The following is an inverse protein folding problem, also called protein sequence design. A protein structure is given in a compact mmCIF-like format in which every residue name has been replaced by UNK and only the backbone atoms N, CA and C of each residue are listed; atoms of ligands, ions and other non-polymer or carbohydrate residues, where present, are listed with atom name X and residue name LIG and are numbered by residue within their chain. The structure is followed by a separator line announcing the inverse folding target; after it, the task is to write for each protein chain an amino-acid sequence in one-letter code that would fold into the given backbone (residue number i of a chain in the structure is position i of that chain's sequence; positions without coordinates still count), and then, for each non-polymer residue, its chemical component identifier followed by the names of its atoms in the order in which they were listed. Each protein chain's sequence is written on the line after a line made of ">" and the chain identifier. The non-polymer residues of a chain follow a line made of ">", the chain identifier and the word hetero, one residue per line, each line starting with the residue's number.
data_IF_079773066846
#
_entry.id   IF_079773066846
#
_cell.length_a   1.000
_cell.length_b   1.000
_cell.length_c   1.000
_cell.angle_alpha   90.00
_cell.angle_beta   90.00
_cell.angle_gamma   90.00
#
_symmetry.space_group_name_H-M   'P 1'
#
loop_
_entity.id
_entity.type
_entity.pdbx_description
1 polymer ?
#
# COMPACT_ATOMS: atom_id res chain seq x y z
N UNK A 1 -39.81 -2.17 7.34
CA UNK A 1 -38.85 -1.43 6.68
C UNK A 1 -37.16 -2.37 6.69
N UNK A 2 -37.33 -2.16 5.05
CA UNK A 2 -36.05 -3.15 4.69
C UNK A 2 -35.10 -2.33 4.89
N UNK A 3 -34.21 -2.16 6.44
CA UNK A 3 -33.06 -1.79 6.29
C UNK A 3 -31.70 -2.20 4.88
N UNK A 4 -31.52 -1.02 3.89
CA UNK A 4 -30.88 -1.61 2.81
C UNK A 4 -29.54 -1.06 3.32
N UNK A 5 -28.81 -2.55 3.33
CA UNK A 5 -27.12 -2.17 3.76
C UNK A 5 -26.50 -0.71 3.06
N UNK A 6 -26.07 0.24 3.54
CA UNK A 6 -25.37 1.29 2.90
C UNK A 6 -24.40 0.76 2.17
N UNK A 7 -24.36 0.52 0.81
CA UNK A 7 -23.36 0.21 -0.05
C UNK A 7 -22.43 1.03 0.50
N UNK A 8 -21.18 0.37 0.61
CA UNK A 8 -20.04 0.83 1.21
C UNK A 8 -19.35 1.28 -0.09
N UNK A 9 -19.37 2.67 -0.13
CA UNK A 9 -19.11 3.73 -1.15
C UNK A 9 -17.45 2.68 -1.89
N UNK A 10 -16.70 2.76 -3.13
CA UNK A 10 -15.97 2.25 -3.33
C UNK A 10 -14.62 3.30 -3.09
N UNK A 11 -13.33 2.90 -2.33
CA UNK A 11 -12.74 4.08 -1.95
C UNK A 11 -11.16 2.71 -2.25
N UNK A 12 -10.25 3.45 -3.00
CA UNK A 12 -9.12 2.75 -3.02
C UNK A 12 -7.66 3.69 -2.96
N UNK A 13 -6.36 3.57 -3.07
CA UNK A 13 -5.46 3.98 -2.73
C UNK A 13 -4.32 3.61 -4.06
N UNK A 14 -3.57 4.60 -5.00
CA UNK A 14 -2.40 4.35 -5.12
C UNK A 14 -0.94 5.10 -3.81
N UNK A 15 -0.40 3.90 -3.69
CA UNK A 15 0.69 4.56 -2.49
C UNK A 15 1.99 4.27 -2.76
N UNK A 16 2.49 5.33 -3.33
CA UNK A 16 3.51 5.05 -4.00
C UNK A 16 4.91 5.63 -2.58
N UNK A 17 5.78 5.09 -2.50
CA UNK A 17 6.82 5.62 -1.98
C UNK A 17 7.78 6.63 -2.95
N UNK A 18 8.54 7.57 -2.02
CA UNK A 18 8.75 8.47 -2.91
C UNK A 18 10.45 8.29 -3.37
N UNK A 19 10.63 7.06 -3.44
CA UNK A 19 12.49 6.91 -2.92
C UNK A 19 13.00 6.85 -4.96
N UNK A 20 12.02 7.22 -5.43
CA UNK A 20 12.76 7.10 -7.12
C UNK A 20 11.40 7.54 -8.10
N UNK A 21 11.60 7.97 -9.19
CA UNK A 21 10.79 8.28 -10.18
C UNK A 21 9.35 7.53 -10.59
N UNK A 22 7.95 7.91 -10.89
CA UNK A 22 6.91 6.70 -11.06
C UNK A 22 7.23 5.79 -12.44
N UNK A 23 7.49 4.48 -11.65
CA UNK A 23 8.01 3.59 -12.63
C UNK A 23 6.89 2.97 -13.33
N UNK A 24 6.99 2.74 -14.24
CA UNK A 24 5.50 2.59 -15.35
C UNK A 24 4.46 1.25 -15.02
N UNK A 25 5.27 -0.02 -14.11
CA UNK A 25 4.41 -0.75 -13.28
C UNK A 25 3.84 0.01 -12.45
N UNK A 26 3.97 0.53 -11.40
CA UNK A 26 3.19 1.23 -10.39
C UNK A 26 2.34 2.60 -11.31
N UNK A 27 2.51 3.08 -12.21
CA UNK A 27 1.68 3.71 -12.88
C UNK A 27 0.55 2.79 -13.94
N UNK A 28 0.60 1.62 -13.85
CA UNK A 28 -0.27 0.48 -13.75
C UNK A 28 -1.06 0.46 -12.84
N UNK A 29 -0.45 0.36 -11.90
CA UNK A 29 -1.63 0.18 -10.47
C UNK A 29 -2.07 1.47 -9.74
N UNK A 30 -1.46 2.91 -10.53
CA UNK A 30 -2.55 3.45 -10.08
C UNK A 30 -3.83 3.54 -11.34
N UNK A 31 -3.73 3.33 -12.61
CA UNK A 31 -4.31 3.54 -13.64
C UNK A 31 -5.37 2.51 -12.89
N UNK A 32 -5.43 1.41 -12.73
CA UNK A 32 -6.17 0.27 -12.01
C UNK A 32 -7.12 0.48 -11.22
N UNK A 33 -6.45 1.47 -10.22
CA UNK A 33 -6.92 2.02 -8.87
C UNK A 33 -8.41 2.78 -9.39
N UNK A 34 -7.21 4.00 -10.56
CA UNK A 34 -8.01 5.36 -10.79
C UNK A 34 -9.61 4.65 -11.61
N UNK A 35 -9.08 3.80 -12.78
CA UNK A 35 -10.44 3.02 -13.01
C UNK A 35 -11.37 2.23 -12.35
N UNK A 36 -10.72 1.26 -11.46
CA UNK A 36 -11.98 0.94 -10.41
C UNK A 36 -12.97 2.18 -9.66
N UNK A 37 -11.66 2.84 -9.49
CA UNK A 37 -12.93 3.99 -8.44
C UNK A 37 -13.77 4.71 -9.53
N UNK A 38 -13.69 4.89 -10.45
CA UNK A 38 -14.30 5.50 -11.32
C UNK A 38 -15.30 4.36 -12.28
N UNK A 39 -15.65 3.78 -12.29
CA UNK A 39 -16.09 2.73 -12.72
C UNK A 39 -17.64 2.23 -11.58
N UNK A 40 -16.49 2.57 -10.45
CA UNK A 40 -18.01 2.28 -9.28
C UNK A 40 -18.57 3.53 -8.76
N UNK A 41 -18.43 4.87 -9.29
CA UNK A 41 -18.54 6.14 -8.57
C UNK A 41 -17.99 6.29 -7.30
N UNK A 42 -16.48 5.81 -7.12
CA UNK A 42 -15.92 5.45 -6.00
C UNK A 42 -14.67 6.65 -6.00
N UNK A 43 -13.97 6.49 -4.82
CA UNK A 43 -12.88 7.54 -4.63
C UNK A 43 -11.37 6.79 -4.85
N UNK A 44 -10.50 7.63 -5.36
CA UNK A 44 -9.26 7.18 -6.00
C UNK A 44 -8.11 8.00 -5.03
N UNK A 45 -7.71 7.62 -4.04
CA UNK A 45 -6.95 7.89 -2.67
C UNK A 45 -5.31 8.12 -3.17
N UNK A 46 -4.51 9.56 -2.98
CA UNK A 46 -2.93 9.07 -3.24
C UNK A 46 -2.43 9.50 -1.43
N UNK A 47 -1.38 8.70 -1.32
CA UNK A 47 -0.95 7.91 -0.02
C UNK A 47 0.83 8.01 -0.48
N UNK A 48 1.43 9.06 -0.11
CA UNK A 48 3.11 9.41 0.14
C UNK A 48 3.54 8.19 0.85
N UNK A 49 4.31 7.71 0.70
CA UNK A 49 4.94 5.94 1.95
C UNK A 49 6.18 7.00 1.89
N UNK A 50 6.56 7.71 2.61
CA UNK A 50 7.78 8.56 3.07
C UNK A 50 8.08 8.38 4.40
N UNK A 51 7.93 7.55 5.22
CA UNK A 51 8.51 7.24 6.40
C UNK A 51 9.80 6.61 5.92
N UNK A 52 10.70 6.52 4.82
CA UNK A 52 11.98 6.35 4.64
C UNK A 52 12.47 7.62 4.33
N UNK A 53 13.23 8.31 5.48
CA UNK A 53 13.41 9.74 5.39
C UNK A 53 14.81 9.93 4.72
N UNK A 54 15.50 9.12 4.51
CA UNK A 54 17.29 8.66 3.58
C UNK A 54 16.62 8.38 2.21
N UNK A 55 15.71 7.71 1.59
CA UNK A 55 15.38 7.45 0.49
C UNK A 55 14.39 8.02 -0.08
N UNK A 56 13.67 9.17 0.84
CA UNK A 56 12.39 9.90 0.47
C UNK A 56 12.88 10.91 0.25
N UNK A 57 12.45 11.75 -0.77
CA UNK A 57 12.66 13.26 -1.26
C UNK A 57 11.37 13.98 -1.79
N UNK A 58 11.68 15.39 -1.74
CA UNK A 58 10.01 16.47 -1.93
C UNK A 58 10.47 16.06 -3.44
N UNK A 59 11.12 16.46 -3.87
CA UNK A 59 11.95 16.26 -6.28
C UNK A 59 10.97 15.05 -6.27
N UNK A 60 11.38 13.73 -5.69
CA UNK A 60 10.74 12.56 -6.15
C UNK A 60 9.61 12.58 -6.29
N UNK A 61 8.70 13.06 -5.09
CA UNK A 61 7.04 13.11 -4.31
C UNK A 61 6.59 13.97 -5.55
N UNK A 62 7.17 15.16 -6.37
CA UNK A 62 6.60 16.20 -7.24
C UNK A 62 6.72 15.26 -8.31
N UNK A 63 8.13 14.78 -9.18
CA UNK A 63 7.93 13.72 -9.78
C UNK A 63 6.83 12.61 -9.84
N UNK A 64 6.75 12.35 -9.31
CA UNK A 64 5.23 10.79 -9.06
C UNK A 64 4.01 12.21 -9.68
N UNK A 65 3.71 13.39 -8.60
CA UNK A 65 2.64 13.75 -8.50
C UNK A 65 2.72 14.53 -10.00
N UNK A 66 3.52 14.72 -10.57
CA UNK A 66 3.63 15.27 -12.31
C UNK A 66 3.57 14.33 -13.55
N UNK A 67 4.10 13.20 -12.76
CA UNK A 67 3.87 11.98 -13.82
C UNK A 67 2.00 11.50 -13.79
N UNK A 68 1.49 11.23 -12.95
CA UNK A 68 0.45 11.07 -12.27
C UNK A 68 -0.79 11.84 -13.40
N UNK A 69 -0.48 13.13 -13.06
CA UNK A 69 -1.45 14.22 -14.11
C UNK A 69 -0.61 14.89 -15.38
N UNK A 70 0.28 13.72 -15.49
CA UNK A 70 0.26 13.73 -17.15
C UNK A 70 -0.57 13.04 -17.95
N UNK A 71 -0.57 11.62 -16.77
CA UNK A 71 -1.08 10.55 -16.93
C UNK A 71 -2.77 11.01 -17.43
N UNK A 72 -2.84 11.89 -17.12
CA UNK A 72 -4.17 12.27 -16.65
C UNK A 72 -5.20 11.66 -15.32
N UNK A 73 -4.06 11.01 -14.48
CA UNK A 73 -4.90 10.51 -13.16
C UNK A 73 -4.88 11.93 -12.18
N UNK A 74 -6.50 12.13 -11.93
CA UNK A 74 -6.78 13.35 -11.03
C UNK A 74 -6.85 12.14 -9.85
N UNK A 75 -7.34 12.99 -8.47
CA UNK A 75 -7.53 12.13 -7.32
C UNK A 75 -8.08 12.88 -6.36
N UNK A 76 -9.15 12.36 -5.89
CA UNK A 76 -10.49 12.86 -5.10
C UNK A 76 -10.28 13.97 -3.74
N UNK A 77 -8.57 13.16 -2.85
CA UNK A 77 -8.56 14.09 -1.78
C UNK A 77 -7.30 14.52 -1.91
N UNK A 78 -6.70 15.46 -0.55
CA UNK A 78 -5.62 15.98 -0.66
C UNK A 78 -4.91 14.78 -0.47
N UNK A 79 -3.86 14.88 -0.90
CA UNK A 79 -2.56 13.76 -0.49
C UNK A 79 -2.42 13.51 0.65
N UNK A 80 -2.23 12.26 1.53
CA UNK A 80 -1.48 11.99 2.81
C UNK A 80 -0.10 11.37 2.49
N UNK A 81 0.10 12.11 3.24
CA UNK A 81 1.75 11.50 3.83
C UNK A 81 1.99 10.79 5.08
N UNK A 82 2.93 10.04 4.93
CA UNK A 82 2.87 8.98 5.82
C UNK A 82 4.05 9.78 7.16
N UNK A 83 5.11 10.26 6.22
CA UNK A 83 5.78 11.21 7.50
C UNK A 83 4.71 12.18 8.61
N UNK A 84 4.10 12.43 7.96
CA UNK A 84 3.14 13.63 9.06
C UNK A 84 2.27 12.86 10.24
N UNK A 85 2.47 11.36 10.04
CA UNK A 85 1.49 10.49 10.98
C UNK A 85 1.88 10.00 12.06
N UNK A 86 3.30 9.84 11.82
CA UNK A 86 3.79 9.19 13.00
C UNK A 86 3.76 8.92 14.47
N UNK A 87 2.84 10.25 14.60
CA UNK A 87 1.65 9.96 16.35
C UNK A 87 0.91 8.83 16.13
N UNK A 88 -0.01 9.10 15.17
CA UNK A 88 -1.12 8.25 15.23
C UNK A 88 -0.46 6.63 15.07
N UNK A 89 0.25 6.77 14.52
CA UNK A 89 0.93 5.14 14.54
C UNK A 89 1.01 4.85 15.67
N UNK A 90 2.55 5.50 16.52
CA UNK A 90 2.81 5.23 17.75
C UNK A 90 1.59 4.82 18.98
N UNK A 91 0.66 5.67 18.84
CA UNK A 91 -0.77 5.54 19.27
C UNK A 91 -1.39 4.20 19.49
N UNK A 92 -1.69 3.93 17.71
CA UNK A 92 -2.07 2.24 17.44
C UNK A 92 -1.18 1.53 18.00
N UNK A 93 0.17 1.41 17.86
CA UNK A 93 0.88 0.37 18.47
C UNK A 93 1.05 0.41 20.41
N UNK A 94 0.94 1.18 19.92
CA UNK A 94 0.45 1.44 22.15
C UNK A 94 -0.90 0.39 22.41
N UNK A 95 -1.58 0.91 21.52
CA UNK A 95 -3.48 0.51 21.58
C UNK A 95 -2.89 -0.65 21.60
N UNK A 96 -2.30 -1.32 20.79
CA UNK A 96 -1.82 -2.94 20.72
C UNK A 96 -1.13 -3.33 21.43
N UNK A 97 -0.30 -2.98 22.05
CA UNK A 97 0.46 -3.61 23.25
C UNK A 97 -0.94 -3.58 24.68
N UNK A 98 -1.25 -2.27 24.98
CA UNK A 98 -2.31 -2.34 25.87
C UNK A 98 -3.41 -3.60 25.49
N UNK A 99 -3.92 -3.93 24.36
CA UNK A 99 -5.16 -5.18 24.12
C UNK A 99 -3.78 -6.60 24.16
N UNK A 100 -2.55 -6.73 24.54
CA UNK A 100 -1.65 -7.61 24.72
C UNK A 100 -1.16 -8.27 23.23
N UNK A 101 -1.86 -7.80 21.70
CA UNK A 101 -1.59 -8.23 20.44
C UNK A 101 -0.26 -7.66 20.14
N UNK A 102 0.73 -6.99 20.92
CA UNK A 102 2.00 -6.57 20.35
C UNK A 102 2.69 -6.74 22.01
N UNK A 103 3.95 -6.49 21.83
CA UNK A 103 4.78 -6.55 22.74
C UNK A 103 6.24 -5.41 22.67
N UNK A 104 6.84 -5.11 23.90
CA UNK A 104 8.10 -4.34 23.40
C UNK A 104 9.34 -5.80 23.33
N UNK A 105 10.07 -5.29 22.75
CA UNK A 105 11.23 -6.41 22.49
C UNK A 105 12.16 -5.93 23.93
N UNK A 106 12.43 -7.08 24.48
CA UNK A 106 12.83 -6.70 26.27
C UNK A 106 14.67 -6.60 26.04
N UNK A 107 15.45 -7.19 24.50
CA UNK A 107 16.68 -7.03 24.48
C UNK A 107 17.16 -5.99 24.23
N UNK A 108 17.66 -5.72 25.34
CA UNK A 108 18.83 -4.35 25.83
C UNK A 108 17.71 -2.68 25.34
N UNK A 109 18.55 -1.70 25.32
CA UNK A 109 17.52 -0.75 25.53
C UNK A 109 16.45 -0.17 24.18
N UNK A 110 16.72 -1.19 23.68
CA UNK A 110 15.73 -0.97 22.52
C UNK A 110 14.03 -0.96 22.92
N UNK A 111 13.53 0.07 22.53
CA UNK A 111 12.02 0.05 22.68
C UNK A 111 11.19 -0.55 21.21
N UNK A 112 12.00 -1.23 20.85
CA UNK A 112 10.94 -1.73 19.46
C UNK A 112 9.52 -2.46 19.89
N UNK A 113 8.38 -2.62 19.02
CA UNK A 113 7.29 -3.07 19.45
C UNK A 113 7.19 -4.12 18.43
N UNK A 114 6.89 -5.16 18.80
CA UNK A 114 6.60 -6.08 17.75
C UNK A 114 5.41 -6.61 17.57
N UNK A 115 4.58 -7.15 17.28
CA UNK A 115 3.12 -7.45 16.53
C UNK A 115 3.06 -9.07 17.27
N UNK A 116 2.50 -9.43 18.32
CA UNK A 116 2.50 -10.82 18.70
C UNK A 116 1.38 -11.55 17.30
N UNK A 117 1.60 -12.59 17.02
CA UNK A 117 1.20 -13.39 15.89
C UNK A 117 0.11 -14.30 16.62
N UNK A 118 -1.29 -14.65 16.35
CA UNK A 118 -2.05 -15.62 16.78
C UNK A 118 -1.42 -16.82 16.58
N UNK A 119 -1.79 -18.23 16.88
CA UNK A 119 -2.21 -19.28 16.73
C UNK A 119 -2.76 -19.24 15.74
N UNK A 120 -3.54 -18.46 14.61
CA UNK A 120 -4.97 -18.47 13.77
C UNK A 120 -3.85 -18.13 12.30
N UNK A 121 -4.53 -19.38 11.30
CA UNK A 121 -4.42 -19.33 9.90
C UNK A 121 -4.99 -18.15 9.26
N UNK A 122 -4.40 -18.09 8.45
CA UNK A 122 -5.14 -16.57 7.64
C UNK A 122 -5.85 -17.02 6.19
N UNK A 123 -6.58 -17.01 5.82
CA UNK A 123 -7.48 -17.22 4.80
C UNK A 123 -8.09 -15.73 4.41
N UNK A 124 -8.07 -15.76 3.10
CA UNK A 124 -8.78 -14.57 2.16
C UNK A 124 -9.22 -14.88 0.81
N UNK A 125 -9.45 -14.24 0.00
CA UNK A 125 -9.76 -14.27 -1.31
C UNK A 125 -9.16 -13.17 -2.30
N UNK A 126 -8.03 -13.50 -2.69
CA UNK A 126 -7.68 -12.18 -3.96
C UNK A 126 -8.37 -12.31 -4.93
N UNK A 127 -8.88 -11.63 -5.38
CA UNK A 127 -9.59 -11.09 -6.45
C UNK A 127 -9.15 -11.11 -7.67
N UNK A 128 -7.93 -11.52 -8.29
CA UNK A 128 -7.04 -12.05 -9.15
C UNK A 128 -6.82 -13.39 -9.12
N UNK A 129 -5.94 -13.51 -7.49
CA UNK A 129 -5.56 -15.01 -7.71
C UNK A 129 -6.27 -15.96 -6.69
N UNK A 130 -7.34 -15.47 -6.91
CA UNK A 130 -8.85 -16.82 -6.12
C UNK A 130 -8.51 -16.82 -4.43
N UNK A 131 -8.56 -18.37 -4.33
CA UNK A 131 -8.57 -18.60 -2.58
C UNK A 131 -7.14 -18.73 -1.89
N UNK A 132 -6.62 -17.90 -1.07
CA UNK A 132 -4.74 -18.10 -0.70
C UNK A 132 -5.50 -18.75 1.12
N UNK A 133 -4.38 -19.53 1.36
CA UNK A 133 -4.43 -19.70 2.42
C UNK A 133 -2.83 -20.17 3.06
N UNK A 134 -2.84 -19.28 4.23
CA UNK A 134 -1.52 -19.56 4.97
C UNK A 134 -1.63 -19.72 6.30
N UNK A 135 -0.70 -20.82 6.85
CA UNK A 135 -0.70 -21.29 8.10
C UNK A 135 -0.11 -20.65 9.01
N UNK A 136 -0.71 -20.44 10.51
CA UNK A 136 0.10 -19.51 11.68
C UNK A 136 2.01 -19.47 11.27
N UNK A 137 2.17 -20.50 11.88
CA UNK A 137 3.77 -20.93 11.79
C UNK A 137 4.52 -20.77 10.94
N UNK A 138 3.96 -20.25 9.28
CA UNK A 138 4.68 -19.42 8.36
C UNK A 138 4.61 -18.19 8.79
N UNK A 139 4.35 -17.54 9.55
CA UNK A 139 4.19 -16.05 10.05
C UNK A 139 4.81 -15.95 11.30
N UNK A 140 6.23 -15.23 11.87
CA UNK A 140 6.71 -14.72 12.61
C UNK A 140 6.26 -13.45 12.82
N UNK A 141 6.98 -13.37 14.32
CA UNK A 141 6.14 -11.78 14.79
C UNK A 141 7.02 -10.86 14.36
N UNK A 142 6.23 -9.47 13.99
CA UNK A 142 7.22 -8.63 13.17
C UNK A 142 6.72 -7.53 13.67
N UNK A 143 7.88 -6.39 13.23
CA UNK A 143 7.82 -5.24 14.33
C UNK A 143 7.09 -4.21 13.61
N UNK A 144 6.30 -3.56 14.47
CA UNK A 144 5.38 -2.54 14.09
C UNK A 144 6.29 -1.52 14.17
N UNK A 145 7.14 -1.10 15.31
CA UNK A 145 7.52 0.32 15.36
C UNK A 145 9.24 0.14 15.71
N UNK A 146 10.28 0.46 15.13
CA UNK A 146 11.14 0.29 15.26
C UNK A 146 11.50 0.79 16.51
N UNK A 147 13.08 0.54 17.26
CA UNK A 147 13.62 1.23 18.12
C UNK A 147 13.73 3.03 18.20
N UNK A 148 13.80 3.78 17.24
CA UNK A 148 14.01 4.68 17.27
C UNK A 148 11.75 5.62 17.18
N UNK A 149 11.21 5.35 17.52
CA UNK A 149 9.69 5.17 17.30
C UNK A 149 9.30 5.33 15.30
N UNK A 150 9.76 4.51 14.87
CA UNK A 150 9.24 5.21 13.72
C UNK A 150 8.44 3.72 12.97
N UNK A 151 7.70 4.11 12.24
CA UNK A 151 6.37 2.56 12.02
C UNK A 151 7.61 1.82 10.81
N UNK A 152 6.80 0.43 10.90
CA UNK A 152 7.39 -0.17 9.90
C UNK A 152 5.91 -0.06 8.61
N UNK A 153 6.36 -0.91 7.62
CA UNK A 153 5.18 -0.68 6.12
C UNK A 153 4.28 -1.30 6.82
N UNK A 154 4.12 -2.52 7.94
CA UNK A 154 3.16 -3.00 7.95
C UNK A 154 1.83 -2.26 8.81
N UNK A 155 2.46 -1.71 9.71
CA UNK A 155 1.81 -0.63 10.67
C UNK A 155 1.17 0.48 10.16
N UNK A 156 1.81 1.09 9.13
CA UNK A 156 1.34 2.57 8.38
C UNK A 156 0.21 2.09 7.65
N UNK A 157 0.85 1.20 6.65
CA UNK A 157 -0.07 0.59 5.83
C UNK A 157 -1.86 0.34 6.36
N UNK A 158 -1.80 -0.55 7.05
CA UNK A 158 -3.14 -0.79 7.94
C UNK A 158 -3.76 0.20 8.36
N UNK A 159 -3.03 0.55 9.44
CA UNK A 159 -3.82 2.00 9.98
C UNK A 159 -3.96 3.13 9.04
N UNK A 160 -3.13 3.33 7.68
CA UNK A 160 -4.00 4.64 7.03
C UNK A 160 -5.00 3.84 6.26
N UNK A 161 -5.36 2.76 6.01
CA UNK A 161 -5.93 2.03 4.98
C UNK A 161 -7.24 1.93 5.80
N UNK A 162 -7.49 1.53 7.38
CA UNK A 162 -8.52 1.39 8.14
C UNK A 162 -9.01 3.01 8.52
N UNK A 163 -7.83 4.31 8.61
CA UNK A 163 -8.01 5.72 8.90
C UNK A 163 -8.97 6.58 7.57
N UNK A 164 -8.76 5.56 6.56
CA UNK A 164 -9.21 6.57 5.25
C UNK A 164 -10.22 5.78 4.33
N UNK A 165 -10.76 4.82 5.36
CA UNK A 165 -11.88 3.84 5.23
C UNK A 165 -11.62 3.01 3.70
N UNK A 166 -10.40 2.43 3.06
CA UNK A 166 -10.19 1.89 1.93
C UNK A 166 -10.75 0.44 2.09
N UNK A 167 -11.57 0.59 1.23
CA UNK A 167 -12.34 -0.79 0.44
C UNK A 167 -11.90 -1.75 -0.32
N UNK A 168 -10.72 -1.72 -0.97
CA UNK A 168 -10.14 -2.60 -1.74
C UNK A 168 -8.44 -1.55 -2.26
N UNK A 169 -7.64 -3.34 -2.04
CA UNK A 169 -5.98 -2.85 -2.47
C UNK A 169 -5.71 -3.42 -3.23
N UNK A 170 -5.99 -2.62 -4.44
CA UNK A 170 -5.06 -3.00 -5.36
C UNK A 170 -3.79 -2.64 -5.75
N UNK A 171 -2.59 -3.45 -5.53
CA UNK A 171 -1.13 -3.70 -5.55
C UNK A 171 -0.42 -4.76 -6.15
N UNK A 172 0.97 -4.54 -6.67
CA UNK A 172 1.90 -5.28 -7.23
C UNK A 172 1.70 -6.96 -6.29
N UNK A 173 2.24 -7.43 -6.93
CA UNK A 173 2.34 -9.11 -6.57
C UNK A 173 3.45 -9.54 -5.49
N UNK A 174 4.71 -8.75 -5.75
CA UNK A 174 5.37 -8.68 -4.24
C UNK A 174 4.74 -8.02 -3.26
N UNK A 175 3.29 -7.64 -2.91
CA UNK A 175 3.10 -7.80 -1.85
C UNK A 175 2.43 -8.82 -1.19
N UNK A 176 1.88 -9.55 -2.14
CA UNK A 176 1.05 -10.88 -1.57
C UNK A 176 1.82 -11.40 -0.66
N UNK A 177 2.86 -11.66 -0.04
CA UNK A 177 3.52 -12.73 0.93
C UNK A 177 3.09 -11.31 2.22
N UNK A 178 2.78 -10.09 2.54
CA UNK A 178 2.18 -9.03 3.55
C UNK A 178 1.50 -9.39 3.63
N UNK A 179 0.24 -9.75 2.84
CA UNK A 179 -1.23 -9.60 2.88
C UNK A 179 -1.51 -10.30 4.33
N UNK A 180 -1.01 -11.47 4.58
CA UNK A 180 -1.47 -12.09 5.58
C UNK A 180 -1.40 -11.64 7.31
N UNK A 181 0.24 -10.93 6.78
CA UNK A 181 0.41 -10.19 8.44
C UNK A 181 -0.41 -9.30 8.05
N UNK A 182 -0.99 -7.90 7.32
CA UNK A 182 -1.45 -7.24 7.28
C UNK A 182 -3.32 -7.68 7.63
N UNK A 183 -3.68 -8.36 7.34
CA UNK A 183 -5.31 -9.27 7.92
C UNK A 183 -5.36 -9.28 9.12
N UNK A 184 -3.56 -9.85 9.64
CA UNK A 184 -3.70 -10.04 11.27
C UNK A 184 -4.14 -8.96 12.19
N UNK A 185 -3.29 -7.55 11.89
CA UNK A 185 -2.91 -6.54 12.30
C UNK A 185 -4.64 -6.01 11.96
N UNK A 186 -5.18 -6.22 10.77
CA UNK A 186 -6.71 -5.32 11.10
C UNK A 186 -7.86 -5.44 11.77
N UNK A 187 -7.56 -7.35 11.81
CA UNK A 187 -8.36 -7.74 13.11
C UNK A 187 -7.89 -7.21 14.39
N UNK A 188 -6.59 -7.37 14.64
CA UNK A 188 -6.35 -6.72 16.10
C UNK A 188 -6.60 -5.70 16.29
N UNK A 189 -6.72 -4.72 15.59
CA UNK A 189 -7.08 -3.47 15.22
C UNK A 189 -8.49 -3.15 15.17
N UNK A 190 -9.82 -4.39 15.45
CA UNK A 190 -10.64 -4.20 15.19
C UNK A 190 -11.38 -4.11 14.12
N UNK A 191 -10.65 -4.19 13.09
CA UNK A 191 -11.22 -3.44 11.47
C UNK A 191 -11.32 -4.82 10.92
N UNK A 192 -12.61 -4.83 9.65
CA UNK A 192 -12.48 -5.61 8.47
C UNK A 192 -11.53 -5.47 7.25
N UNK A 193 -10.51 -6.57 7.23
CA UNK A 193 -9.57 -6.34 5.89
C UNK A 193 -10.65 -5.58 4.61
N UNK A 194 -10.08 -4.54 4.08
CA UNK A 194 -10.51 -4.50 2.64
C UNK A 194 -10.40 -5.86 1.89
N UNK A 195 -10.82 -5.83 0.65
CA UNK A 195 -10.51 -7.05 -0.27
C UNK A 195 -9.06 -6.51 -0.87
N UNK A 196 -8.64 -7.62 -1.61
CA UNK A 196 -6.91 -7.54 -1.74
C UNK A 196 -7.13 -7.62 -3.41
N UNK A 197 -6.34 -7.31 -4.36
CA UNK A 197 -6.05 -7.93 -5.73
C UNK A 197 -4.86 -7.50 -6.19
N UNK A 198 -4.12 -8.30 -6.33
CA UNK A 198 -2.78 -8.60 -6.39
C UNK A 198 -2.73 -8.65 -8.16
N UNK A 199 -1.61 -7.61 -8.41
CA UNK A 199 -1.36 -7.79 -10.61
C UNK A 199 -0.43 -7.83 -10.49
N UNK A 200 -0.26 -8.93 -11.29
CA UNK A 200 1.50 -9.53 -11.86
C UNK A 200 2.32 -8.11 -12.35
N UNK A 201 3.37 -8.36 -11.96
CA UNK A 201 4.87 -7.33 -12.44
C UNK A 201 4.72 -7.48 -13.65
N UNK A 202 5.59 -6.28 -14.24
CA UNK A 202 5.52 -5.76 -15.66
C UNK A 202 7.08 -6.63 -15.66
N UNK A 203 7.44 -7.57 -17.10
CA UNK A 203 8.25 -8.45 -17.15
C UNK A 203 9.30 -7.77 -18.11
N UNK A 204 10.70 -7.79 -18.16
CA UNK A 204 11.18 -7.65 -19.32
C UNK A 204 11.22 -8.51 -20.39
N UNK A 205 12.02 -8.64 -21.38
CA UNK A 205 11.95 -9.67 -22.54
C UNK A 205 13.00 -10.70 -22.12
N UNK A 206 13.76 -10.54 -20.93
CA UNK A 206 14.13 -11.70 -20.07
C UNK A 206 13.43 -12.57 -18.94
N UNK A 207 12.07 -12.22 -18.85
CA UNK A 207 11.20 -12.54 -17.94
C UNK A 207 11.36 -12.10 -16.52
N UNK A 208 12.92 -11.36 -16.61
CA UNK A 208 12.96 -10.53 -15.22
C UNK A 208 11.88 -9.32 -14.76
N UNK A 209 11.93 -8.78 -13.88
CA UNK A 209 11.20 -7.74 -13.28
C UNK A 209 11.20 -7.07 -13.80
N UNK A 210 10.82 -6.04 -14.66
CA UNK A 210 11.30 -4.95 -15.33
C UNK A 210 11.75 -3.66 -14.28
N UNK A 211 12.98 -3.58 -14.86
CA UNK A 211 13.57 -2.80 -13.80
C UNK A 211 14.34 -1.68 -14.82
N UNK A 212 15.44 -0.73 -14.12
CA UNK A 212 16.20 0.59 -15.16
C UNK A 212 17.13 -0.08 -15.90
N UNK A 213 17.88 -1.39 -15.53
CA UNK A 213 18.82 -2.16 -16.48
C UNK A 213 17.96 -2.41 -18.42
N UNK A 214 16.24 -2.20 -18.33
CA UNK A 214 15.93 -2.55 -19.27
C UNK A 214 15.83 -1.66 -20.26
N UNK A 215 16.06 -0.63 -19.37
CA UNK A 215 15.39 1.05 -20.73
C UNK A 215 15.00 1.98 -19.93
N UNK A 216 14.15 2.54 -20.62
CA UNK A 216 13.08 3.35 -20.14
C UNK A 216 12.26 2.89 -19.02
N UNK A 217 11.88 3.26 -18.17
CA UNK A 217 10.58 2.77 -17.05
C UNK A 217 10.45 3.87 -16.57
N UNK A 218 10.43 5.02 -16.79
CA UNK A 218 9.92 5.95 -15.48
C UNK A 218 8.64 6.63 -16.53
N UNK A 219 7.40 7.01 -16.20
CA UNK A 219 6.50 7.87 -16.97
C UNK A 219 6.87 9.12 -17.45
N UNK A 220 8.22 9.85 -16.94
CA UNK A 220 8.24 11.32 -17.52
C UNK A 220 9.33 11.44 -18.55
N UNK A 221 9.90 10.10 -18.16
CA UNK A 221 10.95 9.53 -19.71
C UNK A 221 10.42 9.29 -20.89
N UNK A 222 9.24 8.61 -20.85
CA UNK A 222 8.50 8.07 -22.30
C UNK A 222 7.57 9.75 -22.46
N UNK A 223 7.39 10.48 -21.41
CA UNK A 223 6.80 12.13 -22.22
C UNK A 223 8.26 13.07 -22.76
N UNK A 224 9.15 12.63 -22.26
CA UNK A 224 10.38 13.74 -22.74
C UNK A 224 10.50 12.21 -24.42
N UNK A 225 10.67 11.38 -24.51
CA UNK A 225 10.76 11.22 -25.85
C UNK A 225 9.53 11.23 -26.37
N UNK A 226 8.91 11.41 -26.63
CA UNK A 226 7.44 12.47 -27.49
C UNK A 226 6.02 11.29 -27.66
N UNK A 227 6.46 9.95 -26.44
CA UNK A 227 5.37 9.29 -26.71
C UNK A 227 3.74 9.90 -26.03
N UNK A 228 2.72 9.93 -26.38
CA UNK A 228 1.31 10.68 -25.90
C UNK A 228 1.11 10.46 -24.60
N UNK A 229 0.00 11.01 -23.65
CA UNK A 229 -0.28 10.67 -22.68
C UNK A 229 -1.37 9.35 -22.54
N UNK A 230 -2.07 9.39 -23.28
CA UNK A 230 -3.46 8.74 -23.93
C UNK A 230 -2.34 7.45 -24.62
N UNK A 231 -1.47 7.30 -25.33
CA UNK A 231 -1.01 6.15 -25.97
C UNK A 231 -0.27 5.47 -24.75
N UNK A 232 0.50 5.74 -23.56
CA UNK A 232 1.24 5.34 -22.81
C UNK A 232 0.09 4.61 -21.94
N UNK A 233 -0.80 5.38 -21.26
CA UNK A 233 -2.16 4.67 -20.80
C UNK A 233 -2.65 3.64 -21.44
N UNK A 234 -3.15 3.65 -22.71
CA UNK A 234 -3.65 2.29 -23.43
C UNK A 234 -2.50 1.43 -23.66
N UNK A 235 -1.23 2.01 -23.54
CA UNK A 235 -0.90 0.85 -23.50
C UNK A 235 -0.68 -0.18 -22.08
N UNK A 236 -0.73 0.64 -20.93
CA UNK A 236 -0.58 0.01 -19.65
C UNK A 236 -1.53 -0.66 -19.39
#
# INVERSE_FOLDING_TARGET
>A
CAIFPIEKMVRVRFAPSPTGHLHIGAARTAIYNWLFARHHGGSFILRIEDTDFERSSEEMTAGILAGLKWLGLDWDEKPVFQSQRIKLYQEKAAELVKKGAAYYCSEGSSKAVRFKVPDEDVFYKDLIHGPISVQSNNIEDFVLLRSNGLPTYHLSVVVDDIDLGITHVIRGDDHISNTPKQILLYRALGASPPEFAHQSLIFGPDKKKLSKRHGVTSVLQFRDMGILPLALFNYL
#
